data_IF_656023010641
#
_entry.id   IF_656023010641
#
_cell.length_a   1.000
_cell.length_b   1.000
_cell.length_c   1.000
_cell.angle_alpha   90.00
_cell.angle_beta   90.00
_cell.angle_gamma   90.00
#
_symmetry.space_group_name_H-M   'P 1'
#
loop_
_entity.id
_entity.type
_entity.pdbx_description
1 polymer ?
#
# COMPACT_ATOMS: atom_id res chain seq x y z
N UNK A 1 -23.38 -6.84 -15.89
CA UNK A 1 -22.11 -6.32 -15.53
C UNK A 1 -22.20 -5.13 -14.18
N UNK A 2 -21.37 -5.51 -13.54
CA UNK A 2 -20.54 -4.84 -12.20
C UNK A 2 -19.67 -3.66 -12.97
N UNK A 3 -19.82 -2.37 -12.33
CA UNK A 3 -19.37 -1.15 -12.09
C UNK A 3 -18.46 -1.19 -10.73
N UNK A 4 -17.04 -1.51 -10.94
CA UNK A 4 -16.13 -1.40 -9.89
C UNK A 4 -15.24 -0.33 -10.44
N UNK A 5 -14.73 0.42 -9.36
CA UNK A 5 -13.44 1.74 -9.77
C UNK A 5 -12.50 1.23 -8.54
N UNK A 6 -11.44 1.30 -9.34
CA UNK A 6 -9.98 1.32 -8.66
C UNK A 6 -9.34 2.89 -8.27
N UNK A 7 -8.66 2.84 -7.40
CA UNK A 7 -7.95 3.94 -7.11
C UNK A 7 -6.38 3.14 -6.59
N UNK A 8 -5.71 4.63 -6.88
CA UNK A 8 -4.39 4.07 -5.96
C UNK A 8 -2.97 3.47 -6.62
N UNK A 9 -2.55 2.94 -6.57
CA UNK A 9 -1.20 2.36 -6.53
C UNK A 9 -0.88 0.93 -7.43
N UNK A 10 -2.02 1.06 -9.03
CA UNK A 10 -2.31 -0.06 -9.77
C UNK A 10 -1.58 0.60 -11.04
N UNK A 11 -1.56 -0.25 -11.60
CA UNK A 11 -0.74 0.37 -13.24
C UNK A 11 -1.61 0.90 -14.05
N UNK A 12 -3.34 0.92 -13.83
CA UNK A 12 -4.08 1.08 -14.73
C UNK A 12 -5.39 1.80 -13.67
N UNK A 13 -5.54 2.89 -13.11
CA UNK A 13 -6.41 2.85 -12.33
C UNK A 13 -7.56 3.81 -12.86
N UNK A 14 -9.08 3.21 -12.33
CA UNK A 14 -10.25 3.43 -13.49
C UNK A 14 -11.20 3.00 -12.84
N UNK A 15 -12.29 3.01 -14.17
CA UNK A 15 -13.91 2.72 -13.54
C UNK A 15 -13.35 0.93 -15.06
N UNK A 16 -13.90 -0.05 -13.77
CA UNK A 16 -13.94 -1.53 -14.86
C UNK A 16 -15.62 -2.18 -14.51
N UNK A 17 -15.44 -2.92 -16.03
CA UNK A 17 -16.90 -3.45 -16.10
C UNK A 17 -16.90 -4.49 -16.28
N UNK A 18 -17.44 -5.67 -15.38
CA UNK A 18 -17.21 -6.62 -14.87
C UNK A 18 -17.95 -7.55 -14.68
N UNK A 19 -17.97 -8.96 -14.48
CA UNK A 19 -19.18 -10.04 -14.27
C UNK A 19 -19.05 -10.26 -13.01
N UNK A 20 -20.59 -10.55 -11.99
CA UNK A 20 -20.53 -10.77 -11.23
C UNK A 20 -20.26 -11.78 -10.26
N UNK A 21 -19.09 -12.42 -10.69
CA UNK A 21 -18.38 -13.02 -9.95
C UNK A 21 -16.71 -12.82 -9.82
N UNK A 22 -16.67 -11.77 -10.81
CA UNK A 22 -15.38 -11.60 -10.40
C UNK A 22 -14.73 -10.63 -9.10
N UNK A 23 -13.22 -11.62 -8.65
CA UNK A 23 -13.03 -11.19 -7.42
C UNK A 23 -11.76 -10.14 -8.01
N UNK A 24 -11.55 -9.69 -6.52
CA UNK A 24 -10.91 -8.41 -6.63
C UNK A 24 -8.92 -8.62 -7.10
N UNK A 25 -8.37 -10.05 -7.06
CA UNK A 25 -7.37 -10.25 -7.58
C UNK A 25 -7.44 -10.36 -9.26
N UNK A 26 -8.73 -10.80 -9.55
CA UNK A 26 -8.70 -10.59 -11.00
C UNK A 26 -8.70 -9.46 -11.35
N UNK A 27 -9.70 -8.34 -10.72
CA UNK A 27 -9.52 -6.68 -11.25
C UNK A 27 -8.48 -6.35 -11.26
N UNK A 28 -7.74 -6.56 -9.92
CA UNK A 28 -5.81 -5.78 -9.95
C UNK A 28 -5.36 -5.94 -11.36
N UNK A 29 -5.48 -7.80 -11.65
CA UNK A 29 -5.03 -8.11 -12.57
C UNK A 29 -5.07 -7.43 -13.65
N UNK A 30 -6.47 -7.30 -14.18
CA UNK A 30 -7.42 -6.86 -15.11
C UNK A 30 -6.57 -5.03 -15.48
N UNK A 31 -6.43 -4.68 -14.25
CA UNK A 31 -5.97 -3.19 -14.10
C UNK A 31 -4.17 -3.11 -14.06
N UNK A 32 -3.57 -4.42 -14.59
CA UNK A 32 -2.15 -4.67 -14.90
C UNK A 32 -0.97 -5.00 -13.69
N UNK A 33 -1.83 -5.32 -12.48
CA UNK A 33 -1.49 -5.41 -11.47
C UNK A 33 -0.85 -4.17 -10.35
N UNK A 34 -0.24 -4.16 -9.36
CA UNK A 34 0.11 -3.31 -8.67
C UNK A 34 0.96 -3.27 -8.87
N UNK A 35 1.42 -1.17 -8.54
CA UNK A 35 2.92 -0.43 -8.63
C UNK A 35 3.90 -1.15 -7.49
N UNK A 36 5.21 -0.93 -8.04
CA UNK A 36 5.99 -1.20 -6.93
C UNK A 36 6.31 -0.67 -6.02
N UNK A 37 5.70 0.52 -5.71
CA UNK A 37 5.36 1.65 -4.23
C UNK A 37 3.78 1.24 -3.98
N UNK A 38 3.45 -0.08 -4.29
CA UNK A 38 1.69 -0.11 -3.55
C UNK A 38 1.95 -1.19 -2.41
N UNK A 39 1.51 -0.63 -1.31
CA UNK A 39 1.38 -1.19 -0.16
C UNK A 39 0.16 -2.48 -0.06
N UNK A 40 0.84 -4.11 -0.13
CA UNK A 40 0.23 -5.38 -0.16
C UNK A 40 -0.67 -5.41 0.86
N UNK A 41 0.15 -4.99 1.72
CA UNK A 41 -0.87 -5.31 2.95
C UNK A 41 -1.92 -4.69 3.37
N UNK A 42 -2.55 -3.68 3.00
CA UNK A 42 -3.40 -2.55 3.33
C UNK A 42 -4.39 -2.23 2.28
N UNK A 43 -4.75 -3.40 1.51
CA UNK A 43 -5.98 -3.33 -0.02
C UNK A 43 -6.98 -3.38 0.77
N UNK A 44 -8.00 -2.01 0.27
CA UNK A 44 -8.95 -1.67 1.22
C UNK A 44 -10.03 -1.46 -0.04
N UNK A 45 -11.64 -2.15 0.30
CA UNK A 45 -12.86 -2.36 -0.36
C UNK A 45 -13.67 -1.32 0.15
N UNK A 46 -14.38 0.02 -0.21
CA UNK A 46 -15.36 0.40 0.31
C UNK A 46 -16.67 0.01 -0.60
N UNK A 47 -17.05 -0.02 0.18
CA UNK A 47 -18.61 -0.60 -0.28
C UNK A 47 -19.99 0.30 0.12
N UNK A 48 -20.47 0.42 -0.44
CA UNK A 48 -21.94 1.51 0.09
C UNK A 48 -22.90 0.15 0.57
N UNK A 49 -23.32 0.63 1.75
CA UNK A 49 -24.73 -0.38 2.21
C UNK A 49 -25.69 0.52 2.02
N UNK A 50 -26.96 -0.24 2.02
CA UNK A 50 -28.20 -0.21 1.83
C UNK A 50 -28.96 1.06 2.60
N UNK A 51 -28.59 1.62 3.96
CA UNK A 51 -28.68 2.29 4.79
C UNK A 51 -27.54 3.70 4.33
N UNK A 52 -26.86 3.83 2.91
CA UNK A 52 -26.24 4.93 2.64
C UNK A 52 -25.11 4.69 3.57
N UNK A 53 -24.79 3.71 4.32
CA UNK A 53 -23.25 4.04 4.93
C UNK A 53 -21.64 3.33 4.03
N UNK A 54 -20.99 3.81 4.31
CA UNK A 54 -19.83 2.89 3.89
C UNK A 54 -19.12 2.02 5.02
N UNK A 55 -19.01 0.54 4.62
CA UNK A 55 -17.93 -0.80 5.18
C UNK A 55 -16.81 -0.36 4.40
N UNK A 56 -15.58 -0.67 5.09
CA UNK A 56 -14.31 -0.86 4.51
C UNK A 56 -13.81 -1.93 5.25
N UNK A 57 -13.95 -2.81 3.83
CA UNK A 57 -13.02 -4.73 4.18
C UNK A 57 -11.57 -4.55 3.43
N UNK A 58 -10.55 -4.50 4.68
CA UNK A 58 -9.98 -4.99 4.46
C UNK A 58 -9.50 -6.07 4.17
N UNK A 59 -8.32 -6.61 3.19
CA UNK A 59 -7.60 -7.94 3.07
C UNK A 59 -6.04 -7.58 2.22
N UNK A 60 -5.29 -8.43 2.97
CA UNK A 60 -3.84 -8.56 2.68
C UNK A 60 -3.60 -9.27 1.62
N UNK A 61 -2.58 -8.60 0.15
CA UNK A 61 -2.58 -9.51 -0.91
C UNK A 61 -1.59 -10.32 -0.93
N UNK A 62 -0.62 -9.93 -0.08
CA UNK A 62 0.73 -11.01 0.35
C UNK A 62 0.29 -12.37 1.45
N UNK A 63 -0.92 -12.64 1.67
CA UNK A 63 -1.07 -13.99 2.25
C UNK A 63 -1.73 -14.59 1.36
N UNK A 64 -2.00 -13.92 -0.42
CA UNK A 64 -2.70 -14.94 -1.41
C UNK A 64 -0.97 -15.24 -2.31
N UNK A 65 -0.10 -14.61 -2.40
CA UNK A 65 1.16 -14.34 -3.21
C UNK A 65 2.35 -15.72 -2.27
N UNK A 66 2.34 -15.12 -1.06
CA UNK A 66 3.58 -15.33 -0.01
C UNK A 66 3.52 -16.26 0.59
N UNK A 67 2.18 -16.79 1.04
CA UNK A 67 2.38 -17.34 1.94
C UNK A 67 2.08 -19.30 2.03
N UNK A 68 3.35 -19.48 2.16
CA UNK A 68 3.66 -21.21 2.08
C UNK A 68 2.49 -22.31 2.77
N UNK A 69 2.02 -21.31 3.75
CA UNK A 69 1.02 -21.74 5.04
C UNK A 69 -0.26 -21.87 4.60
N UNK A 70 -1.31 -22.04 3.83
CA UNK A 70 -2.81 -22.10 3.37
C UNK A 70 -3.05 -21.84 4.96
N UNK A 71 -2.92 -22.06 6.49
CA UNK A 71 -3.26 -21.90 7.33
C UNK A 71 -4.19 -20.74 7.72
N UNK A 72 -4.24 -19.32 7.11
CA UNK A 72 -4.84 -18.63 7.06
C UNK A 72 -4.55 -17.61 5.73
N UNK A 73 -5.60 -18.19 4.78
CA UNK A 73 -5.93 -17.29 3.59
C UNK A 73 -7.35 -16.71 3.83
N UNK A 74 -7.02 -15.44 4.10
CA UNK A 74 -8.20 -14.64 3.91
C UNK A 74 -8.86 -14.46 2.63
N UNK A 75 -10.10 -15.47 2.43
CA UNK A 75 -10.07 -15.55 1.05
C UNK A 75 -10.84 -14.25 0.38
N UNK A 76 -9.91 -13.72 -0.65
CA UNK A 76 -10.44 -12.59 -1.10
C UNK A 76 -11.78 -12.21 -0.92
N UNK A 77 -12.54 -10.80 -1.24
CA UNK A 77 -13.74 -10.36 -0.92
C UNK A 77 -14.10 -10.54 -2.56
N UNK A 78 -15.47 -11.37 -2.51
CA UNK A 78 -15.96 -11.07 -3.74
C UNK A 78 -17.22 -9.12 -3.56
N UNK A 79 -16.30 -8.82 -4.82
CA UNK A 79 -16.87 -7.90 -5.43
C UNK A 79 -18.51 -7.53 -5.74
N UNK A 80 -19.08 -5.90 -5.12
CA UNK A 80 -20.44 -6.18 -5.38
C UNK A 80 -20.41 -5.05 -6.82
N UNK A 81 -21.46 -4.07 -7.22
CA UNK A 81 -21.44 -3.56 -8.12
C UNK A 81 -21.69 -2.38 -7.00
N UNK A 82 -20.67 -1.49 -7.49
CA UNK A 82 -20.13 0.10 -7.29
C UNK A 82 -19.27 -0.56 -5.85
N UNK A 83 -18.22 -1.09 -5.55
CA UNK A 83 -17.87 -1.34 -4.93
C UNK A 83 -16.30 -0.77 -5.30
N UNK A 84 -15.47 0.24 -4.76
CA UNK A 84 -14.35 1.01 -4.88
C UNK A 84 -13.41 0.05 -4.00
N UNK A 85 -12.34 -0.20 -5.14
CA UNK A 85 -10.75 -0.65 -4.34
C UNK A 85 -9.98 0.55 -4.42
N UNK A 86 -9.53 0.42 -3.49
CA UNK A 86 -8.30 1.46 -3.19
C UNK A 86 -6.73 0.34 -2.36
N UNK A 87 -6.33 0.68 -3.46
CA UNK A 87 -4.69 0.38 -3.31
C UNK A 87 -3.61 1.50 -3.01
N UNK A 88 -3.26 1.39 -1.29
CA UNK A 88 -2.75 2.03 -1.03
C UNK A 88 -1.10 2.54 -1.32
N UNK A 89 -0.20 3.20 -1.51
CA UNK A 89 1.26 3.51 -1.46
C UNK A 89 2.16 2.46 -0.36
N UNK A 90 2.98 2.05 -0.01
CA UNK A 90 4.05 2.23 0.86
C UNK A 90 4.31 3.13 1.79
N UNK A 91 4.21 3.80 2.58
CA UNK A 91 4.18 4.70 3.55
C UNK A 91 5.38 5.18 3.43
N UNK A 92 5.70 6.47 3.38
CA UNK A 92 6.81 6.76 3.08
C UNK A 92 8.07 7.17 4.38
N UNK A 93 8.81 6.01 4.33
CA UNK A 93 9.29 5.27 5.26
C UNK A 93 10.86 6.76 5.33
N UNK A 94 10.07 8.20 6.17
CA UNK A 94 10.70 8.57 6.90
C UNK A 94 12.20 8.72 7.60
N UNK A 95 12.37 7.31 8.44
CA UNK A 95 13.22 7.37 8.79
C UNK A 95 14.47 7.16 8.58
N UNK A 96 14.79 7.17 7.35
CA UNK A 96 16.13 7.01 6.55
C UNK A 96 16.66 8.92 6.65
N UNK A 97 15.51 9.61 6.23
CA UNK A 97 15.59 10.99 6.66
C UNK A 97 16.27 11.39 7.73
N UNK A 98 15.64 10.92 8.53
CA UNK A 98 15.74 11.69 9.89
C UNK A 98 17.06 10.92 10.34
N UNK A 99 17.56 9.61 10.34
CA UNK A 99 18.98 9.11 10.06
C UNK A 99 19.95 9.88 9.67
N UNK A 100 19.45 9.94 8.38
CA UNK A 100 20.57 11.14 7.68
C UNK A 100 20.92 12.23 8.64
N UNK A 101 19.91 13.14 8.19
CA UNK A 101 19.88 14.33 9.37
C UNK A 101 21.08 13.94 10.76
N UNK A 102 20.50 13.35 11.47
CA UNK A 102 21.10 12.56 12.75
C UNK A 102 22.67 12.46 12.54
N UNK A 103 22.95 11.45 11.28
CA UNK A 103 23.97 11.55 11.41
C UNK A 103 25.26 12.78 10.48
N UNK A 104 24.23 13.99 10.20
CA UNK A 104 25.19 14.74 9.64
C UNK A 104 25.27 16.04 10.53
N UNK A 105 24.27 16.01 11.81
CA UNK A 105 24.55 16.95 12.73
C UNK A 105 25.99 16.57 13.98
N UNK A 106 26.02 14.64 13.93
CA UNK A 106 27.00 14.29 14.62
C UNK A 106 28.46 14.07 13.98
N UNK A 107 28.38 14.25 12.64
CA UNK A 107 29.62 14.49 11.89
C UNK A 107 30.00 15.58 12.06
N UNK A 108 29.01 17.10 11.64
CA UNK A 108 29.39 18.23 12.01
C UNK A 108 30.13 18.50 13.36
N UNK A 109 28.87 17.94 14.65
CA UNK A 109 29.98 18.15 15.70
C UNK A 109 31.36 17.38 15.93
N UNK A 110 31.59 16.57 15.90
CA UNK A 110 33.12 15.48 15.25
C UNK A 110 33.56 16.43 14.53
N UNK A 111 33.69 16.87 13.25
CA UNK A 111 34.60 17.91 13.01
C UNK A 111 34.46 18.96 13.27
N UNK A 112 33.73 19.78 14.19
CA UNK A 112 34.55 20.88 15.44
C UNK A 112 35.05 20.08 16.36
N UNK A 113 34.92 19.44 16.77
CA UNK A 113 35.44 18.69 18.08
C UNK A 113 37.02 18.59 17.55
N UNK A 114 36.87 18.20 16.61
CA UNK A 114 38.30 16.96 15.80
C UNK A 114 39.69 18.77 15.35
N UNK A 115 38.41 19.56 15.18
CA UNK A 115 39.20 20.94 14.64
C UNK A 115 39.98 22.02 16.07
N UNK A 116 39.07 21.79 16.84
CA UNK A 116 39.53 22.02 18.05
C UNK A 116 40.89 21.15 18.61
N UNK A 117 40.75 20.37 18.71
CA UNK A 117 41.84 19.35 19.27
C UNK A 117 42.68 19.56 18.55
N UNK A 118 43.22 20.00 17.10
CA UNK A 118 43.91 19.81 16.05
C UNK A 118 44.80 21.39 16.29
N UNK A 119 44.16 22.27 16.89
CA UNK A 119 44.52 23.52 16.74
C UNK A 119 45.31 23.91 18.27
N UNK A 120 44.70 22.69 19.41
CA UNK A 120 45.17 23.38 20.56
C UNK A 120 46.30 22.22 20.89
N UNK A 121 46.44 20.88 20.57
CA UNK A 121 47.95 20.44 20.21
C UNK A 121 49.02 20.94 19.57
#
# INVERSE_FOLDING_TARGET
>A
NMKVQIWGNVQFPGLYLLSEKTTVIEVISLAGGPQPSADLDDMRVFRMKPDSTYEMINFNYNDLLWNDKLEKVTPAPKLLPGDIILLPGEPRLYWREYLSLGLSVMSTLLSITLSIIYITN
#
